data_IF_610792832686
#
_entry.id   IF_610792832686
#
_cell.length_a   1.000
_cell.length_b   1.000
_cell.length_c   1.000
_cell.angle_alpha   90.00
_cell.angle_beta   90.00
_cell.angle_gamma   90.00
#
_symmetry.space_group_name_H-M   'P 1'
#
loop_
_entity.id
_entity.type
_entity.pdbx_description
1 polymer ?
#
# COMPACT_ATOMS: atom_id res chain seq x y z
N UNK A 1 -23.87 19.78 4.68
CA UNK A 1 -24.59 18.69 5.88
C UNK A 1 -23.70 17.92 6.34
N UNK A 2 -23.30 16.85 5.25
CA UNK A 2 -22.76 15.59 6.24
C UNK A 2 -21.59 15.97 7.16
N UNK A 3 -20.42 16.87 6.84
CA UNK A 3 -19.50 16.72 8.06
C UNK A 3 -20.11 17.30 9.76
N UNK A 4 -21.35 18.34 9.44
CA UNK A 4 -21.90 18.54 10.33
C UNK A 4 -23.21 17.69 11.01
N UNK A 5 -23.39 16.51 10.52
CA UNK A 5 -24.51 15.71 10.98
C UNK A 5 -23.19 14.62 11.76
N UNK A 6 -22.10 14.23 11.07
CA UNK A 6 -21.32 13.13 11.63
C UNK A 6 -20.60 14.21 12.78
N UNK A 7 -19.93 15.36 12.90
CA UNK A 7 -19.46 16.09 14.60
C UNK A 7 -20.62 15.66 15.44
N UNK A 8 -21.87 15.86 15.35
CA UNK A 8 -22.95 16.08 15.99
C UNK A 8 -23.73 13.78 16.50
N UNK A 9 -23.36 13.45 15.37
CA UNK A 9 -23.27 11.89 16.26
C UNK A 9 -21.99 11.52 16.92
N UNK A 10 -20.83 11.93 16.28
CA UNK A 10 -19.54 12.04 17.57
C UNK A 10 -20.23 12.76 19.17
N UNK A 11 -20.54 13.81 18.62
CA UNK A 11 -20.83 14.60 20.26
C UNK A 11 -21.90 13.22 20.94
N UNK A 12 -22.82 13.21 19.86
CA UNK A 12 -24.21 12.38 20.37
C UNK A 12 -23.48 10.94 21.40
N UNK A 13 -22.52 10.41 20.57
CA UNK A 13 -22.25 9.08 21.37
C UNK A 13 -21.28 9.06 22.51
N UNK A 14 -20.05 10.44 21.99
CA UNK A 14 -18.73 9.55 23.08
C UNK A 14 -18.10 11.28 23.36
N UNK A 15 -19.42 12.45 23.55
CA UNK A 15 -19.27 14.01 24.01
C UNK A 15 -17.70 14.29 23.30
N UNK A 16 -17.32 14.09 22.49
CA UNK A 16 -16.25 14.58 21.33
C UNK A 16 -16.73 14.78 20.40
N UNK A 17 -17.30 16.26 19.41
CA UNK A 17 -17.65 16.41 18.54
C UNK A 17 -16.67 15.59 17.06
N UNK A 18 -15.29 15.59 17.48
CA UNK A 18 -14.15 15.17 16.92
C UNK A 18 -13.46 13.95 16.80
N UNK A 19 -14.01 13.07 18.15
CA UNK A 19 -13.83 11.54 18.59
C UNK A 19 -13.21 10.90 17.63
N UNK A 20 -14.15 10.64 16.32
CA UNK A 20 -13.55 9.67 15.05
C UNK A 20 -12.29 10.44 14.65
N UNK A 21 -12.13 11.69 14.21
CA UNK A 21 -11.27 12.21 13.86
C UNK A 21 -9.81 12.13 14.61
N UNK A 22 -10.04 12.21 15.88
CA UNK A 22 -9.23 11.92 16.58
C UNK A 22 -8.82 10.63 16.56
N UNK A 23 -9.42 9.44 16.98
CA UNK A 23 -9.19 8.39 17.08
C UNK A 23 -8.29 8.18 16.02
N UNK A 24 -8.97 8.49 14.37
CA UNK A 24 -8.11 7.78 13.33
C UNK A 24 -6.72 8.41 13.26
N UNK A 25 -6.49 9.53 13.84
CA UNK A 25 -5.27 10.31 13.79
C UNK A 25 -4.06 9.37 15.05
N UNK A 26 -5.08 9.46 15.88
CA UNK A 26 -3.84 8.53 17.08
C UNK A 26 -3.90 7.34 16.57
N UNK A 27 -4.18 6.05 15.48
CA UNK A 27 -4.39 5.26 15.37
C UNK A 27 -3.01 4.94 14.23
N UNK A 28 -3.32 6.24 13.21
CA UNK A 28 -2.12 6.42 12.33
C UNK A 28 -0.92 7.10 12.73
N UNK A 29 -0.59 7.39 14.15
CA UNK A 29 0.39 8.34 14.82
C UNK A 29 0.99 6.74 15.49
N UNK A 30 0.33 5.98 15.76
CA UNK A 30 0.38 4.47 16.32
C UNK A 30 1.30 3.49 15.50
N UNK A 31 0.62 3.30 14.53
CA UNK A 31 1.20 2.75 13.33
C UNK A 31 2.45 3.61 12.47
N UNK A 32 2.90 4.70 13.03
CA UNK A 32 3.90 5.21 12.31
C UNK A 32 3.70 6.29 10.80
N UNK A 33 2.86 6.80 10.81
CA UNK A 33 2.80 7.06 9.17
C UNK A 33 2.76 8.15 8.99
N UNK A 34 2.75 8.89 7.82
CA UNK A 34 3.10 10.37 7.66
C UNK A 34 1.72 10.89 7.57
N UNK A 35 1.71 11.71 8.50
CA UNK A 35 1.02 12.60 9.07
C UNK A 35 1.03 14.62 9.01
N UNK A 36 -0.11 15.12 8.69
CA UNK A 36 0.12 16.59 8.79
C UNK A 36 0.82 17.25 8.02
N UNK A 37 0.37 18.91 7.86
CA UNK A 37 1.12 19.65 6.72
C UNK A 37 2.01 19.92 6.82
N UNK A 38 3.65 19.69 7.30
CA UNK A 38 4.69 18.99 7.00
C UNK A 38 4.78 18.24 5.93
N UNK A 39 4.18 16.91 6.46
CA UNK A 39 4.42 15.83 5.06
C UNK A 39 3.87 15.99 4.36
N UNK A 40 2.85 17.25 3.58
CA UNK A 40 2.12 17.19 2.49
C UNK A 40 2.77 17.28 1.09
N UNK A 41 3.82 18.43 1.59
CA UNK A 41 5.00 19.07 -0.01
C UNK A 41 5.51 17.39 -0.24
N UNK A 42 6.56 17.29 0.74
CA UNK A 42 6.92 15.66 0.03
C UNK A 42 5.91 14.63 -0.48
N UNK A 43 5.44 14.32 0.59
CA UNK A 43 4.28 13.36 0.04
C UNK A 43 3.61 13.58 -1.18
N UNK A 44 3.12 14.82 -1.51
CA UNK A 44 2.57 15.25 -2.79
C UNK A 44 3.38 14.85 -3.67
N UNK A 45 4.34 15.05 -3.61
CA UNK A 45 5.44 14.83 -4.90
C UNK A 45 5.80 13.45 -4.99
N UNK A 46 6.17 13.00 -3.93
CA UNK A 46 6.44 11.65 -3.82
C UNK A 46 5.41 10.65 -4.48
N UNK A 47 4.40 10.54 -4.29
CA UNK A 47 2.98 9.91 -4.61
C UNK A 47 2.09 10.06 -5.49
N UNK A 48 2.59 11.54 -6.19
CA UNK A 48 2.32 11.50 -7.69
C UNK A 48 3.30 10.84 -8.42
N UNK A 49 4.65 11.16 -8.12
CA UNK A 49 5.69 10.59 -9.01
C UNK A 49 5.64 8.73 -9.10
N UNK A 50 5.13 8.17 -8.02
CA UNK A 50 5.19 6.48 -7.55
C UNK A 50 4.54 6.38 -8.61
N UNK A 51 3.05 6.87 -8.11
CA UNK A 51 1.46 6.51 -9.03
C UNK A 51 1.60 6.71 -10.24
N UNK A 52 1.56 8.57 -10.99
CA UNK A 52 1.85 8.33 -12.16
C UNK A 52 2.88 7.56 -13.27
N UNK A 53 4.10 7.28 -12.68
CA UNK A 53 5.55 7.00 -12.86
C UNK A 53 5.95 8.05 -13.34
N UNK A 54 7.76 8.19 -13.93
CA UNK A 54 8.38 9.05 -14.88
C UNK A 54 7.76 9.15 -16.10
N UNK A 55 8.16 7.90 -16.82
CA UNK A 55 7.17 8.50 -18.34
C UNK A 55 5.95 8.70 -18.57
N UNK A 56 5.00 8.64 -17.68
CA UNK A 56 3.24 8.84 -17.44
C UNK A 56 3.46 10.39 -17.48
N UNK A 57 4.24 10.94 -16.47
CA UNK A 57 4.71 11.99 -16.42
C UNK A 57 5.34 13.21 -16.87
N UNK A 58 5.99 12.82 -17.62
CA UNK A 58 7.07 13.23 -18.71
C UNK A 58 6.01 13.35 -19.68
N UNK A 59 5.10 12.41 -20.22
CA UNK A 59 4.06 12.34 -20.96
C UNK A 59 3.05 13.51 -20.84
N UNK A 60 2.43 13.48 -19.79
CA UNK A 60 1.63 14.70 -18.90
C UNK A 60 2.37 16.23 -19.35
N UNK A 61 3.75 16.53 -18.99
CA UNK A 61 4.04 17.54 -19.22
C UNK A 61 4.04 18.14 -20.64
N UNK A 62 4.22 16.92 -21.39
CA UNK A 62 4.83 17.23 -23.34
C UNK A 62 2.98 17.67 -23.88
N UNK A 63 1.54 17.04 -23.04
CA UNK A 63 0.26 16.71 -23.73
C UNK A 63 0.02 18.04 -23.07
N UNK A 64 0.58 18.65 -21.51
CA UNK A 64 -0.28 20.48 -21.14
C UNK A 64 0.74 21.13 -22.17
N UNK A 65 1.79 20.53 -22.33
CA UNK A 65 2.42 22.16 -23.64
C UNK A 65 1.87 22.06 -24.89
N UNK A 66 1.21 21.32 -25.30
CA UNK A 66 0.40 20.84 -26.60
C UNK A 66 -0.62 21.15 -26.62
N UNK A 67 -1.45 20.59 -25.32
CA UNK A 67 -2.10 21.56 -25.01
C UNK A 67 -2.37 23.37 -25.45
N UNK A 68 -1.41 23.84 -24.46
CA UNK A 68 -0.98 25.31 -24.33
C UNK A 68 -0.48 25.67 -26.00
N UNK A 69 0.18 25.38 -26.40
CA UNK A 69 0.73 25.49 -27.89
C UNK A 69 -0.06 25.59 -29.38
N UNK A 70 -1.08 24.50 -28.95
CA UNK A 70 -2.34 24.08 -29.69
C UNK A 70 -3.72 24.26 -29.26
N UNK A 71 -3.72 25.54 -28.33
CA UNK A 71 -4.99 25.58 -27.89
C UNK A 71 -6.26 26.10 -28.78
N UNK A 72 -5.63 26.44 -29.69
CA UNK A 72 -6.86 27.15 -30.77
C UNK A 72 -7.56 26.14 -31.39
N UNK A 73 -7.06 24.57 -31.84
CA UNK A 73 -8.22 23.37 -31.78
C UNK A 73 -8.90 22.59 -31.15
N UNK A 74 -7.69 22.43 -29.72
CA UNK A 74 -8.20 21.43 -28.74
C UNK A 74 -9.56 22.49 -27.87
N UNK A 75 -9.71 23.55 -27.87
CA UNK A 75 -10.61 24.19 -27.12
C UNK A 75 -10.26 24.08 -25.73
N UNK A 76 -10.37 25.68 -24.94
CA UNK A 76 -9.91 25.81 -23.53
C UNK A 76 -10.64 24.85 -22.54
N UNK A 77 -11.72 24.60 -22.87
CA UNK A 77 -13.05 24.11 -22.13
C UNK A 77 -11.93 22.37 -21.35
N UNK A 78 -11.55 22.05 -22.55
CA UNK A 78 -11.08 20.46 -22.00
C UNK A 78 -9.82 20.59 -21.00
N UNK A 79 -8.81 21.60 -21.32
CA UNK A 79 -8.12 22.17 -20.37
C UNK A 79 -8.87 22.56 -18.64
N UNK A 80 -9.51 23.28 -18.92
CA UNK A 80 -9.75 23.79 -17.41
C UNK A 80 -10.85 22.47 -17.19
N UNK A 81 -11.56 21.48 -17.69
CA UNK A 81 -11.73 20.11 -16.50
C UNK A 81 -10.94 19.85 -15.99
N UNK A 82 -9.67 19.29 -16.94
CA UNK A 82 -8.68 18.27 -16.90
C UNK A 82 -8.09 19.48 -15.29
N UNK A 83 -7.69 20.59 -15.93
CA UNK A 83 -7.36 21.38 -14.13
C UNK A 83 -7.85 21.14 -13.18
N UNK A 84 -9.32 21.32 -13.50
CA UNK A 84 -10.48 21.57 -12.44
C UNK A 84 -10.44 19.95 -11.41
N UNK A 85 -10.34 19.04 -12.35
CA UNK A 85 -9.95 17.95 -11.99
C UNK A 85 -8.75 17.19 -10.94
N UNK A 86 -7.92 17.80 -11.49
CA UNK A 86 -6.67 17.55 -10.79
C UNK A 86 -6.72 18.92 -9.73
N UNK A 87 -6.91 19.72 -9.70
CA UNK A 87 -7.15 20.92 -8.82
C UNK A 87 -8.25 20.57 -7.34
N UNK A 88 -9.13 19.87 -7.71
CA UNK A 88 -10.28 19.69 -6.93
C UNK A 88 -9.52 18.27 -6.10
N UNK A 89 -8.67 17.00 -6.82
CA UNK A 89 -7.77 16.20 -6.28
C UNK A 89 -7.51 16.59 -4.82
N UNK A 90 -5.96 17.87 -5.62
CA UNK A 90 -5.14 18.19 -5.19
C UNK A 90 -5.30 18.80 -3.65
N UNK A 91 -6.46 19.89 -3.45
CA UNK A 91 -7.30 20.28 -2.90
C UNK A 91 -7.79 19.42 -1.55
N UNK A 92 -8.14 18.41 -2.03
CA UNK A 92 -8.98 17.18 -1.37
C UNK A 92 -7.58 16.71 -0.58
N UNK A 93 -6.66 16.33 -0.84
CA UNK A 93 -5.58 16.10 -0.85
C UNK A 93 -4.96 16.63 0.78
N UNK A 94 -4.61 17.88 0.25
CA UNK A 94 -4.06 18.60 1.47
C UNK A 94 -5.02 18.98 2.76
N UNK A 95 -6.26 19.36 2.29
CA UNK A 95 -7.09 18.54 3.35
C UNK A 95 -7.12 17.95 3.84
N UNK A 96 -7.06 16.76 3.82
CA UNK A 96 -6.67 15.56 4.52
C UNK A 96 -5.55 15.72 5.74
N UNK A 97 -3.88 16.16 4.82
CA UNK A 97 -2.93 16.45 5.60
C UNK A 97 -3.12 17.22 6.67
N UNK A 98 -3.94 18.31 5.80
CA UNK A 98 -4.34 19.59 7.22
C UNK A 98 -4.90 19.01 8.48
N UNK A 99 -6.07 18.33 7.79
CA UNK A 99 -6.99 17.47 9.39
C UNK A 99 -6.20 16.62 10.06
N UNK A 100 -5.07 16.47 9.53
CA UNK A 100 -4.21 15.39 10.47
C UNK A 100 -4.34 14.12 10.23
N UNK A 101 -5.37 13.52 9.44
CA UNK A 101 -5.29 11.86 9.14
C UNK A 101 -4.20 11.78 8.37
N UNK A 102 -4.03 10.26 8.71
CA UNK A 102 -2.72 9.67 7.59
C UNK A 102 -3.29 10.21 6.35
N UNK A 103 -1.81 10.37 5.57
CA UNK A 103 -1.27 10.61 4.10
C UNK A 103 -1.25 9.82 3.76
N UNK A 104 -2.21 8.98 2.25
CA UNK A 104 -1.65 7.65 1.24
C UNK A 104 -1.63 8.38 -0.17
N UNK A 105 -1.03 7.14 -0.97
CA UNK A 105 -1.06 7.53 -2.07
C UNK A 105 -2.48 7.91 -3.32
N UNK A 106 -3.11 6.19 -2.87
CA UNK A 106 -4.48 6.62 -3.12
C UNK A 106 -5.69 7.98 -3.12
N UNK A 107 -4.93 9.09 -1.97
CA UNK A 107 -5.58 10.09 -2.14
C UNK A 107 -5.15 11.36 -3.55
N UNK A 108 -4.16 10.41 -4.84
CA UNK A 108 -3.67 11.34 -5.37
C UNK A 108 -4.24 10.55 -6.50
N UNK A 109 -4.77 9.51 -6.55
CA UNK A 109 -5.69 8.82 -7.62
C UNK A 109 -6.23 9.86 -9.10
N UNK A 110 -7.04 10.75 -8.09
CA UNK A 110 -7.62 12.00 -9.25
C UNK A 110 -6.86 12.17 -9.81
N UNK A 111 -5.54 13.60 -9.40
CA UNK A 111 -4.90 13.67 -10.12
C UNK A 111 -3.82 13.39 -10.62
N UNK A 112 -3.75 12.05 -10.54
CA UNK A 112 -2.99 11.09 -11.48
C UNK A 112 -4.23 10.35 -12.36
N UNK A 113 -5.41 10.47 -12.76
CA UNK A 113 -5.77 10.53 -13.68
C UNK A 113 -5.99 11.53 -14.67
N UNK A 114 -6.33 12.41 -14.24
CA UNK A 114 -6.01 14.08 -14.87
C UNK A 114 -4.35 14.23 -15.60
N UNK A 115 -3.08 13.51 -14.93
CA UNK A 115 -1.89 13.32 -15.36
C UNK A 115 -2.34 12.50 -16.88
N UNK A 116 -2.83 11.46 -16.63
CA UNK A 116 -2.74 9.96 -17.41
C UNK A 116 -3.46 10.65 -18.51
N UNK A 117 -4.73 11.36 -18.52
CA UNK A 117 -5.30 11.90 -19.87
C UNK A 117 -4.21 13.03 -20.39
N UNK A 118 -3.80 14.04 -19.66
CA UNK A 118 -2.56 15.05 -20.39
C UNK A 118 -1.91 13.87 -21.07
N UNK A 119 -1.44 13.15 -20.42
CA UNK A 119 -0.15 11.66 -21.07
C UNK A 119 -1.11 11.46 -22.30
N UNK A 120 -2.06 11.40 -22.61
CA UNK A 120 -2.72 10.68 -23.43
C UNK A 120 -3.26 11.58 -24.51
N UNK A 121 -3.50 12.91 -24.05
CA UNK A 121 -3.37 13.52 -25.28
C UNK A 121 -1.89 14.21 -25.81
N UNK A 122 -0.66 13.87 -24.80
CA UNK A 122 0.30 13.94 -26.24
C UNK A 122 0.54 12.92 -26.80
N UNK A 123 -0.08 11.50 -26.72
CA UNK A 123 0.08 11.03 -27.75
C UNK A 123 -0.78 10.41 -28.92
N UNK A 124 -1.89 11.07 -28.42
CA UNK A 124 -3.10 10.92 -29.39
C UNK A 124 -3.67 12.13 -30.06
N UNK A 125 -3.54 13.45 -28.97
CA UNK A 125 -4.12 14.36 -29.44
C UNK A 125 -4.13 14.94 -31.16
N UNK A 126 -2.91 14.59 -32.19
CA UNK A 126 -3.03 14.95 -33.44
C UNK A 126 -4.26 14.10 -33.97
N UNK A 127 -5.21 13.15 -33.36
CA UNK A 127 -6.53 12.83 -34.23
C UNK A 127 -7.14 13.94 -33.90
N UNK A 128 -7.43 14.89 -33.51
CA UNK A 128 -8.24 16.01 -32.78
C UNK A 128 -7.73 17.00 -34.05
N UNK A 129 -6.97 16.94 -34.61
CA UNK A 129 -6.51 17.83 -35.96
C UNK A 129 -7.05 17.44 -37.03
N UNK A 130 -6.78 17.93 -38.01
CA UNK A 130 -7.52 18.12 -39.48
C UNK A 130 -6.47 17.12 -40.18
N UNK A 131 -6.68 16.23 -41.56
CA UNK A 131 -6.01 15.63 -41.82
C UNK A 131 -4.66 16.26 -42.95
N UNK A 132 -4.86 17.40 -42.87
CA UNK A 132 -4.16 18.68 -43.63
C UNK A 132 -3.71 19.06 -43.19
N UNK A 133 -3.52 19.43 -41.76
CA UNK A 133 -2.72 19.98 -41.22
C UNK A 133 -1.05 19.95 -40.75
N UNK A 134 -0.19 20.12 -41.81
CA UNK A 134 1.76 19.86 -41.40
C UNK A 134 1.86 19.67 -39.89
N UNK A 135 0.80 20.49 -39.19
CA UNK A 135 1.43 19.63 -37.54
C UNK A 135 0.85 19.04 -36.71
N UNK A 136 -0.56 18.02 -37.87
CA UNK A 136 -0.17 16.71 -37.17
C UNK A 136 0.12 15.68 -38.04
N UNK A 137 1.18 15.52 -38.75
CA UNK A 137 1.95 14.60 -39.27
C UNK A 137 3.20 15.06 -38.32
N UNK A 138 3.89 16.11 -37.72
CA UNK A 138 4.55 16.52 -37.26
C UNK A 138 4.63 15.72 -35.32
N UNK A 139 3.48 16.00 -35.15
CA UNK A 139 2.90 15.71 -33.69
C UNK A 139 2.80 13.88 -33.82
N UNK A 140 2.10 13.40 -35.03
CA UNK A 140 2.25 11.91 -35.20
C UNK A 140 3.48 11.16 -35.15
N UNK A 141 4.46 11.50 -35.94
CA UNK A 141 5.85 11.02 -35.84
C UNK A 141 6.29 11.30 -34.19
N UNK A 142 6.34 12.43 -33.92
CA UNK A 142 6.76 12.61 -32.24
C UNK A 142 5.91 11.50 -31.29
N UNK A 143 4.78 11.10 -31.03
CA UNK A 143 3.93 10.45 -30.81
C UNK A 143 4.45 9.30 -31.07
N UNK A 144 4.69 8.52 -31.77
CA UNK A 144 5.15 7.38 -32.39
C UNK A 144 6.97 7.06 -32.02
N UNK A 145 7.58 7.95 -32.13
CA UNK A 145 8.75 8.22 -31.72
C UNK A 145 8.86 8.18 -30.46
N UNK A 146 8.39 8.96 -29.15
CA UNK A 146 8.40 8.92 -28.20
C UNK A 146 7.49 7.23 -27.13
N UNK A 147 6.61 6.96 -28.02
CA UNK A 147 6.09 5.56 -27.33
C UNK A 147 6.91 4.64 -27.73
N UNK A 148 7.43 4.63 -29.63
CA UNK A 148 8.71 3.32 -29.33
C UNK A 148 9.68 3.52 -28.35
N UNK A 149 10.60 4.72 -28.02
CA UNK A 149 11.45 4.90 -26.81
C UNK A 149 10.92 4.61 -25.25
N UNK A 150 9.91 4.87 -25.07
CA UNK A 150 9.43 4.53 -24.18
C UNK A 150 9.40 2.74 -23.91
N UNK A 151 8.95 2.24 -24.51
CA UNK A 151 8.56 0.64 -24.77
C UNK A 151 9.99 0.46 -24.39
N UNK A 152 11.44 0.76 -25.59
CA UNK A 152 12.21 0.45 -25.47
C UNK A 152 12.89 0.48 -23.94
N UNK A 153 13.16 1.76 -23.56
CA UNK A 153 13.52 2.37 -22.54
C UNK A 153 12.83 1.10 -21.21
N UNK A 154 11.75 1.04 -21.10
CA UNK A 154 11.15 0.45 -20.14
C UNK A 154 11.82 -1.44 -20.38
N UNK A 155 11.82 -1.61 -21.70
CA UNK A 155 12.27 -3.12 -21.62
C UNK A 155 13.77 -3.29 -21.38
N UNK A 156 14.34 -2.43 -21.43
CA UNK A 156 15.75 -2.51 -21.12
C UNK A 156 15.89 -2.18 -19.52
N UNK A 157 15.18 -1.24 -18.95
CA UNK A 157 15.28 -1.19 -17.44
C UNK A 157 14.56 -2.17 -16.53
N UNK A 158 13.72 -2.95 -17.19
CA UNK A 158 13.01 -4.19 -17.11
C UNK A 158 13.25 -5.41 -17.91
N UNK A 159 14.29 -5.85 -18.17
CA UNK A 159 14.77 -6.57 -18.67
C UNK A 159 14.94 -8.01 -17.58
N UNK A 160 15.28 -8.20 -16.39
CA UNK A 160 15.25 -8.94 -15.39
C UNK A 160 14.03 -8.95 -14.24
N UNK A 161 12.87 -8.53 -15.07
CA UNK A 161 11.60 -8.33 -14.34
C UNK A 161 11.26 -9.97 -14.32
N UNK A 162 11.09 -10.89 -15.86
CA UNK A 162 10.41 -11.87 -15.04
C UNK A 162 11.46 -12.80 -14.62
N UNK A 163 12.73 -12.90 -14.23
CA UNK A 163 13.76 -13.76 -13.60
C UNK A 163 13.75 -13.01 -11.84
N UNK A 164 12.97 -12.04 -11.46
CA UNK A 164 12.99 -11.33 -10.29
C UNK A 164 11.12 -11.77 -10.16
N UNK A 165 10.31 -11.95 -10.53
CA UNK A 165 9.01 -12.65 -10.27
C UNK A 165 9.47 -14.46 -10.15
N UNK A 166 9.81 -14.57 -10.81
CA UNK A 166 10.17 -16.40 -10.94
C UNK A 166 10.84 -16.19 -9.13
N UNK A 167 11.40 -15.72 -8.88
CA UNK A 167 12.76 -15.86 -7.67
C UNK A 167 11.35 -14.94 -6.17
N UNK A 168 10.45 -14.58 -6.66
CA UNK A 168 9.74 -13.88 -5.69
C UNK A 168 8.29 -14.48 -5.72
N UNK A 169 7.81 -15.60 -6.54
CA UNK A 169 6.89 -16.78 -6.43
C UNK A 169 7.54 -17.85 -6.14
N UNK A 170 8.55 -18.37 -6.48
CA UNK A 170 9.32 -19.26 -5.31
C UNK A 170 9.59 -19.09 -3.93
N UNK A 171 10.23 -18.23 -3.28
CA UNK A 171 10.11 -17.37 -2.33
C UNK A 171 8.32 -17.81 -1.55
N UNK A 172 7.98 -16.96 -2.06
CA UNK A 172 6.13 -16.80 -1.38
C UNK A 172 5.64 -17.91 -1.50
N UNK A 173 6.05 -19.16 -2.28
CA UNK A 173 5.82 -20.30 -2.40
C UNK A 173 6.54 -21.48 -1.08
N UNK A 174 7.81 -21.25 -1.02
CA UNK A 174 8.84 -21.54 -0.13
C UNK A 174 8.04 -21.24 1.60
N UNK A 175 7.51 -20.23 1.38
CA UNK A 175 7.18 -19.62 3.28
C UNK A 175 6.11 -20.13 3.26
N UNK A 176 5.06 -20.64 2.42
CA UNK A 176 3.91 -21.14 2.74
C UNK A 176 4.00 -22.64 3.64
N UNK A 177 5.06 -23.22 1.97
CA UNK A 177 5.87 -25.09 2.31
C UNK A 177 6.12 -24.95 3.54
N UNK A 178 6.95 -24.25 4.21
CA UNK A 178 7.73 -23.73 5.34
C UNK A 178 6.80 -23.99 6.43
N UNK A 179 5.54 -22.96 6.10
CA UNK A 179 4.44 -22.74 7.24
C UNK A 179 3.82 -24.01 7.35
N UNK A 180 3.33 -24.80 6.30
CA UNK A 180 2.59 -26.49 6.30
C UNK A 180 4.11 -26.92 6.96
N UNK A 181 4.49 -27.37 6.70
CA UNK A 181 5.98 -28.27 7.17
C UNK A 181 6.12 -28.27 8.83
N UNK A 182 6.58 -26.49 9.33
CA UNK A 182 6.54 -26.51 10.72
C UNK A 182 4.94 -26.70 11.75
N UNK A 183 3.99 -26.47 10.91
CA UNK A 183 2.62 -26.61 11.72
C UNK A 183 2.96 -28.49 11.62
N UNK A 184 2.58 -29.10 11.22
CA UNK A 184 2.65 -30.29 10.89
C UNK A 184 3.50 -31.30 11.56
N UNK A 185 4.56 -30.54 12.84
CA UNK A 185 5.59 -31.25 13.67
C UNK A 185 4.30 -31.66 14.53
N UNK A 186 4.48 -33.14 15.38
CA UNK A 186 3.99 -33.16 16.16
C UNK A 186 4.17 -32.54 17.05
N UNK A 187 5.06 -32.09 18.19
CA UNK A 187 5.21 -31.65 19.00
C UNK A 187 4.58 -30.31 18.96
N UNK A 188 4.29 -29.77 17.66
CA UNK A 188 3.99 -28.27 17.58
C UNK A 188 2.26 -28.48 17.70
N UNK A 189 1.83 -29.57 16.51
CA UNK A 189 -0.07 -30.28 16.51
C UNK A 189 0.08 -30.28 18.41
N UNK A 190 1.00 -31.22 19.72
CA UNK A 190 0.78 -31.05 20.54
C UNK A 190 0.27 -29.95 21.12
N UNK A 191 1.51 -29.10 21.03
CA UNK A 191 0.96 -27.70 21.45
C UNK A 191 0.15 -26.64 21.30
N UNK A 192 -0.52 -27.06 19.83
CA UNK A 192 -2.05 -26.72 19.63
C UNK A 192 -3.66 -26.77 20.31
N UNK A 193 -3.21 -27.95 21.30
CA UNK A 193 -4.60 -28.48 22.15
C UNK A 193 -3.92 -27.53 23.63
N UNK A 194 -2.70 -27.09 23.44
CA UNK A 194 -2.87 -26.30 24.95
C UNK A 194 -3.16 -24.90 24.89
N UNK A 195 -3.40 -23.99 23.76
CA UNK A 195 -3.81 -23.06 23.33
C UNK A 195 -3.87 -22.54 21.88
N UNK A 196 -3.96 -21.55 21.58
CA UNK A 196 -4.24 -20.28 19.66
C UNK A 196 -2.58 -20.57 19.80
N UNK A 197 -2.42 -20.64 18.71
CA UNK A 197 -1.22 -20.10 17.51
C UNK A 197 -1.27 -18.68 17.78
N UNK A 198 0.45 -18.15 18.31
CA UNK A 198 0.23 -16.70 18.46
C UNK A 198 1.45 -16.32 17.16
N UNK A 199 1.31 -15.29 16.34
CA UNK A 199 2.29 -14.66 15.34
C UNK A 199 2.85 -13.48 15.47
N UNK A 200 4.03 -13.08 15.01
CA UNK A 200 4.42 -11.74 15.20
C UNK A 200 3.77 -10.97 15.04
N UNK A 201 3.38 -10.90 13.82
CA UNK A 201 2.05 -9.85 13.27
C UNK A 201 0.99 -10.22 12.64
N UNK A 202 0.14 -9.32 11.92
CA UNK A 202 -1.25 -10.29 11.03
C UNK A 202 -1.27 -10.78 9.66
N UNK A 203 0.39 -10.34 9.41
CA UNK A 203 0.60 -11.07 7.73
C UNK A 203 0.57 -12.27 7.49
N UNK A 204 0.64 -13.49 8.58
CA UNK A 204 0.68 -14.75 8.56
C UNK A 204 -1.14 -15.12 8.80
N UNK A 205 -1.56 -14.50 9.83
CA UNK A 205 -3.08 -14.70 10.58
C UNK A 205 -4.20 -15.45 9.25
N UNK A 206 -4.02 -15.01 8.36
CA UNK A 206 -5.12 -15.35 7.08
C UNK A 206 -4.41 -17.05 6.67
N UNK A 207 -3.16 -17.26 6.21
CA UNK A 207 -2.72 -17.98 6.13
C UNK A 207 -1.81 -19.81 7.10
N UNK A 208 -1.93 -18.93 8.29
CA UNK A 208 -1.70 -20.28 9.66
C UNK A 208 -3.44 -20.73 9.32
N UNK A 209 -4.15 -19.33 9.47
CA UNK A 209 -5.98 -20.11 9.87
C UNK A 209 -6.58 -20.79 8.66
N UNK A 210 -6.22 -20.94 7.30
CA UNK A 210 -6.37 -21.68 6.38
C UNK A 210 -5.52 -23.14 6.50
N UNK A 211 -4.07 -23.06 6.68
CA UNK A 211 -3.79 -24.41 6.34
C UNK A 211 -4.02 -25.21 8.17
N UNK A 212 -4.42 -24.70 9.15
CA UNK A 212 -5.35 -25.36 9.73
C UNK A 212 -6.61 -25.39 10.58
N UNK A 213 -6.80 -24.97 9.29
CA UNK A 213 -8.77 -24.54 9.32
C UNK A 213 -9.26 -24.00 10.23
N UNK A 214 -9.24 -23.46 11.42
CA UNK A 214 -9.32 -22.98 12.26
C UNK A 214 -9.98 -21.44 12.54
N UNK A 215 -10.44 -21.53 13.56
CA UNK A 215 -11.39 -19.85 13.65
C UNK A 215 -10.65 -18.67 14.03
N UNK A 216 -10.94 -17.73 14.10
CA UNK A 216 -10.29 -16.23 14.59
C UNK A 216 -10.04 -16.49 15.95
N UNK A 217 -10.29 -17.10 16.58
CA UNK A 217 -9.78 -17.38 18.13
C UNK A 217 -8.72 -17.66 18.37
N UNK A 218 -8.56 -18.61 16.98
CA UNK A 218 -7.44 -20.00 17.62
C UNK A 218 -6.08 -19.19 16.81
N UNK A 219 -5.66 -18.08 16.10
CA UNK A 219 -4.55 -17.57 15.68
C UNK A 219 -4.79 -15.89 15.93
N UNK A 220 -3.98 -15.63 16.73
CA UNK A 220 -3.54 -14.16 17.17
C UNK A 220 -2.25 -13.89 17.02
N UNK A 221 -2.38 -12.89 16.41
CA UNK A 221 -1.53 -11.43 16.29
C UNK A 221 -1.18 -10.80 17.29
N UNK A 222 0.37 -11.10 18.12
CA UNK A 222 0.99 -10.43 19.16
C UNK A 222 1.16 -9.21 18.57
N UNK A 223 1.19 -8.95 17.75
CA UNK A 223 1.22 -7.57 17.39
C UNK A 223 -0.32 -7.02 17.47
N UNK A 224 -1.32 -7.39 17.73
CA UNK A 224 -2.84 -6.31 18.74
C UNK A 224 -2.84 -5.89 19.51
N UNK A 225 -2.77 -4.23 19.00
CA UNK A 225 -2.38 -3.57 20.43
C UNK A 225 -3.22 -3.92 21.14
N UNK A 226 -5.14 -3.34 20.75
CA UNK A 226 -6.27 -3.87 21.70
C UNK A 226 -5.50 -5.18 22.39
N UNK A 227 -5.55 -5.92 22.50
CA UNK A 227 -5.06 -7.34 23.11
C UNK A 227 -4.05 -7.55 23.92
N UNK A 228 -3.13 -6.63 23.66
CA UNK A 228 -1.93 -6.35 24.51
C UNK A 228 -2.44 -5.64 25.32
N UNK A 229 -2.87 -4.15 25.16
CA UNK A 229 -3.19 -3.39 26.09
C UNK A 229 -3.99 -3.69 27.48
N UNK A 230 -5.49 -4.93 26.98
CA UNK A 230 -6.35 -5.69 27.78
C UNK A 230 -5.25 -7.02 28.55
N UNK A 231 -4.23 -6.82 28.27
CA UNK A 231 -3.24 -7.93 28.92
C UNK A 231 -3.90 -9.48 28.40
N UNK A 232 -4.67 -9.56 27.34
CA UNK A 232 -5.55 -10.61 26.80
C UNK A 232 -4.64 -11.53 25.65
N UNK A 233 -3.06 -11.39 25.64
CA UNK A 233 -2.05 -11.83 24.51
C UNK A 233 -2.30 -13.75 25.99
N UNK A 234 -1.93 -14.77 24.54
CA UNK A 234 -2.17 -16.53 25.42
C UNK A 234 -0.81 -16.26 26.02
N UNK A 235 -0.50 -17.18 27.31
CA UNK A 235 0.93 -17.31 27.41
C UNK A 235 1.22 -19.04 27.34
N UNK A 236 -0.16 -19.41 26.66
CA UNK A 236 -0.15 -20.91 26.57
C UNK A 236 -0.48 -21.15 24.82
N UNK A 237 0.10 -22.38 24.37
CA UNK A 237 -0.29 -22.66 22.55
C UNK A 237 0.88 -22.95 22.06
N UNK A 238 0.46 -22.79 20.62
CA UNK A 238 1.82 -22.20 19.94
C UNK A 238 2.45 -21.12 19.71
N UNK A 239 4.03 -20.88 19.62
CA UNK A 239 4.60 -19.26 19.30
C UNK A 239 5.05 -19.53 17.92
N UNK A 240 5.42 -19.15 17.22
CA UNK A 240 5.76 -18.90 15.39
C UNK A 240 6.29 -17.50 15.49
N UNK A 241 7.78 -17.71 15.50
CA UNK A 241 8.54 -16.47 14.53
C UNK A 241 9.62 -16.88 13.28
N UNK A 242 9.54 -15.57 12.75
CA UNK A 242 10.68 -15.89 11.66
C UNK A 242 11.61 -15.49 11.90
N UNK A 243 12.89 -16.30 11.19
CA UNK A 243 14.12 -16.43 11.09
C UNK A 243 15.02 -16.15 9.58
N UNK A 244 15.67 -15.86 9.90
CA UNK A 244 16.57 -15.12 8.93
C UNK A 244 16.37 -13.97 8.33
N UNK A 245 17.47 -12.67 7.94
CA UNK A 245 17.21 -11.62 7.90
C UNK A 245 16.04 -10.86 7.13
N UNK A 246 15.88 -12.15 5.86
CA UNK A 246 14.83 -11.35 4.42
C UNK A 246 13.32 -11.76 5.00
N UNK A 247 13.16 -12.83 6.10
CA UNK A 247 11.81 -13.45 6.53
C UNK A 247 11.76 -12.64 7.64
N UNK A 248 12.60 -12.21 8.55
CA UNK A 248 12.36 -11.27 9.74
C UNK A 248 11.71 -9.69 9.28
N UNK A 249 12.69 -9.32 7.73
CA UNK A 249 12.27 -8.17 7.40
C UNK A 249 10.58 -8.23 6.65
N UNK A 250 10.50 -9.57 5.98
CA UNK A 250 9.50 -9.32 5.03
C UNK A 250 7.63 -10.02 6.06
N UNK A 251 8.05 -10.73 6.95
CA UNK A 251 6.98 -11.68 7.71
C UNK A 251 6.72 -11.26 8.80
N UNK A 252 8.13 -11.32 9.81
CA UNK A 252 8.08 -11.11 11.12
C UNK A 252 8.73 -9.60 11.53
N UNK A 253 8.15 -8.73 10.54
CA UNK A 253 8.04 -7.22 11.19
C UNK A 253 7.12 -6.76 10.11
N UNK A 254 5.99 -6.09 10.71
CA UNK A 254 4.70 -5.34 10.09
C UNK A 254 5.18 -3.66 10.21
N UNK A 255 4.64 -2.70 9.66
CA UNK A 255 4.45 -1.20 9.63
C UNK A 255 3.76 -1.39 10.62
N UNK A 256 4.36 -0.68 11.66
CA UNK A 256 3.78 -0.06 13.00
C UNK A 256 3.53 -1.20 13.99
N UNK A 257 4.14 -2.20 14.14
CA UNK A 257 3.81 -2.92 15.16
C UNK A 257 5.50 -3.37 15.89
N UNK A 258 5.40 -3.30 17.13
CA UNK A 258 6.93 -3.49 17.96
C UNK A 258 7.54 -4.34 17.40
N UNK A 259 8.89 -4.10 17.19
CA UNK A 259 10.22 -5.09 16.84
C UNK A 259 10.37 -6.28 17.63
N UNK A 260 9.79 -6.40 19.26
CA UNK A 260 9.64 -7.58 19.86
C UNK A 260 8.95 -8.59 19.91
N UNK A 261 7.41 -7.98 18.58
CA UNK A 261 6.67 -8.90 19.06
C UNK A 261 7.80 -10.56 17.87
N UNK A 262 8.49 -10.53 16.94
CA UNK A 262 9.66 -11.41 16.52
C UNK A 262 10.32 -12.28 17.32
N UNK A 263 10.06 -12.37 18.71
CA UNK A 263 10.88 -13.10 19.52
C UNK A 263 9.78 -14.13 20.52
N UNK A 264 10.23 -15.35 20.54
CA UNK A 264 9.56 -16.64 20.90
C UNK A 264 8.69 -15.87 22.44
N UNK A 265 8.25 -15.75 23.14
CA UNK A 265 7.66 -15.13 24.41
C UNK A 265 8.19 -16.18 25.68
N UNK A 266 8.73 -15.33 26.76
CA UNK A 266 8.67 -16.15 28.05
C UNK A 266 7.96 -17.38 28.16
N UNK A 267 8.52 -18.66 28.74
CA UNK A 267 7.52 -19.47 28.82
C UNK A 267 7.28 -20.46 28.16
N UNK A 268 7.83 -20.11 26.73
CA UNK A 268 7.61 -20.69 25.28
C UNK A 268 9.45 -21.64 25.03
N UNK A 269 9.31 -22.64 24.85
CA UNK A 269 10.26 -23.72 24.36
C UNK A 269 10.27 -23.85 22.93
N UNK A 270 11.49 -23.74 22.36
CA UNK A 270 11.78 -24.06 20.76
C UNK A 270 11.56 -25.38 20.93
N UNK A 271 10.11 -25.88 19.94
CA UNK A 271 10.24 -27.58 19.63
C UNK A 271 10.22 -28.04 18.04
N UNK A 272 10.88 -26.90 16.97
CA UNK A 272 10.41 -27.22 15.71
C UNK A 272 11.36 -25.96 15.07
N UNK A 273 11.86 -25.90 13.91
CA UNK A 273 12.50 -25.30 13.64
C UNK A 273 12.83 -25.35 11.64
N UNK A 274 12.41 -24.71 11.17
CA UNK A 274 12.95 -24.76 9.73
C UNK A 274 13.40 -23.57 8.87
N UNK A 275 13.83 -22.91 7.77
CA UNK A 275 14.58 -21.97 7.41
C UNK A 275 13.85 -21.29 7.18
N UNK A 276 12.45 -20.96 7.52
CA UNK A 276 11.72 -19.34 7.71
C UNK A 276 11.17 -19.32 8.78
N UNK A 277 10.88 -20.71 9.74
CA UNK A 277 9.94 -20.26 11.36
C UNK A 277 10.67 -21.12 12.33
N UNK A 278 10.35 -20.53 13.47
CA UNK A 278 10.48 -21.52 14.42
C UNK A 278 9.27 -21.10 15.55
N UNK A 279 9.15 -22.08 15.62
CA UNK A 279 7.73 -22.77 16.87
C UNK A 279 8.47 -22.79 17.80
N UNK A 280 8.04 -22.25 19.08
CA UNK A 280 7.82 -22.61 20.44
C UNK A 280 6.69 -23.04 21.17
N UNK A 281 6.32 -23.57 21.70
CA UNK A 281 5.27 -24.04 22.52
C UNK A 281 5.50 -24.02 24.21
N UNK A 282 4.37 -23.91 24.45
CA UNK A 282 4.18 -23.46 26.18
C UNK A 282 2.77 -24.70 26.73
N UNK A 283 3.06 -25.34 27.69
CA UNK A 283 1.63 -25.52 28.18
C UNK A 283 2.46 -25.71 29.68
#
# INVERSE_FOLDING_TARGET
MAPVLWALSDLAVTGDPLFSLNSTSALAEALGRDRGIAAVPRAFVSFLSDTARPPVAAAALGGIALCLLAARPLGLRALHVLAALFGAGAITFVGVGVAGLSILPRYLTVPVVALCLFAAIALAGWTLLEAGHARRALWRGGAIAGAVLGVLAVAVVKADAPGRFATELRYLRAVHDDLEAVLAVPAVQDGLRCGPVTLPNYRLVPDTRWVLDVGEADVIARSDDRRRAAGLLPSTGVALVAVGEKNVRRIGRADGTPRTTNRLPDGFREVARNRTFVAGVSC
#
